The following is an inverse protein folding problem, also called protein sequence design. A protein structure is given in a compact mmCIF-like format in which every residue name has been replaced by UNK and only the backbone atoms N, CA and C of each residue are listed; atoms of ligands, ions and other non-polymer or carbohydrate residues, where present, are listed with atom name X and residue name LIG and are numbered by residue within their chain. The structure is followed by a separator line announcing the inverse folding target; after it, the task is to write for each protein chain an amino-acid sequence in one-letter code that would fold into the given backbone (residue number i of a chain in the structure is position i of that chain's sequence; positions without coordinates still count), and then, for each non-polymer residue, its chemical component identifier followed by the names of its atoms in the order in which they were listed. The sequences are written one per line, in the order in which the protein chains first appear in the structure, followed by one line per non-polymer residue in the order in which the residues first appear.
data_IF_722005023359
#
_entry.id   IF_722005023359
#
_cell.length_a   1.000
_cell.length_b   1.000
_cell.length_c   1.000
_cell.angle_alpha   90.00
_cell.angle_beta   90.00
_cell.angle_gamma   90.00
#
_symmetry.space_group_name_H-M   'P 1'
#
loop_
_entity.id
_entity.type
_entity.pdbx_description
1 polymer ?
#
# COMPACT_ATOMS: atom_id res chain seq x y z
N UNK A 1 -3.61 -0.88 -3.13
CA UNK A 1 -5.52 -1.42 -2.57
C UNK A 1 -5.60 -2.43 -4.33
N UNK A 2 -6.20 -3.42 -4.28
CA UNK A 2 -7.07 -4.24 -5.45
C UNK A 2 -8.16 -4.47 -4.76
N UNK A 3 -8.93 -4.23 -6.16
CA UNK A 3 -10.32 -3.54 -6.10
C UNK A 3 -10.64 -4.80 -7.34
N UNK A 4 -11.78 -6.17 -7.23
CA UNK A 4 -12.39 -6.31 -8.12
C UNK A 4 -13.73 -6.07 -8.39
N UNK A 5 -13.95 -5.48 -9.75
CA UNK A 5 -14.86 -4.99 -10.37
C UNK A 5 -15.77 -5.55 -10.90
N UNK A 6 -17.40 -5.46 -10.72
CA UNK A 6 -18.37 -7.11 -11.46
C UNK A 6 -18.33 -6.72 -13.50
N UNK A 7 -16.96 -6.35 -13.73
CA UNK A 7 -16.79 -6.46 -14.92
C UNK A 7 -15.85 -7.56 -15.42
N UNK A 8 -15.39 -8.05 -14.76
CA UNK A 8 -14.48 -9.27 -14.65
C UNK A 8 -13.09 -9.26 -14.57
N UNK A 9 -12.38 -7.75 -13.91
CA UNK A 9 -11.24 -6.67 -14.32
C UNK A 9 -10.71 -6.60 -12.76
N UNK A 10 -9.79 -6.91 -12.64
CA UNK A 10 -8.99 -6.72 -11.21
C UNK A 10 -8.08 -5.29 -11.26
N UNK A 11 -8.85 -4.32 -10.14
CA UNK A 11 -8.07 -3.09 -10.71
C UNK A 11 -7.04 -2.97 -9.21
N UNK A 12 -6.20 -2.12 -9.81
CA UNK A 12 -5.03 -2.40 -8.75
C UNK A 12 -4.76 -0.67 -8.60
N UNK A 13 -5.22 -0.33 -7.44
CA UNK A 13 -4.89 1.41 -7.18
C UNK A 13 -3.45 1.74 -5.87
N UNK A 14 -2.92 2.66 -6.45
CA UNK A 14 -1.65 2.96 -5.61
C UNK A 14 -1.59 4.66 -5.25
N UNK A 15 -1.54 4.10 -3.90
CA UNK A 15 -1.88 5.82 -3.57
C UNK A 15 -1.09 6.09 -2.59
N UNK A 16 -0.53 7.20 -1.39
CA UNK A 16 -0.16 7.29 -0.93
C UNK A 16 -1.14 8.27 0.01
N UNK A 17 -2.25 7.40 1.11
CA UNK A 17 -3.60 7.65 1.44
C UNK A 17 -3.65 8.24 3.20
N UNK A 18 -3.81 8.80 4.00
CA UNK A 18 -4.64 9.03 5.37
C UNK A 18 -5.80 8.49 5.55
N UNK A 19 -6.22 8.51 6.79
CA UNK A 19 -7.46 7.03 7.18
C UNK A 19 -8.55 7.86 6.76
N UNK A 20 -8.59 8.62 6.87
CA UNK A 20 -9.85 9.68 6.55
C UNK A 20 -10.46 9.52 4.59
N UNK A 21 -9.12 10.15 3.80
CA UNK A 21 -9.63 9.44 2.99
C UNK A 21 -9.70 7.89 1.97
N UNK A 22 -8.82 7.01 3.06
CA UNK A 22 -9.29 5.42 2.82
C UNK A 22 -10.57 5.40 3.16
N UNK A 23 -11.64 5.79 4.56
CA UNK A 23 -12.38 5.60 5.14
C UNK A 23 -13.77 6.25 3.83
N UNK A 24 -13.28 7.29 3.57
CA UNK A 24 -14.53 8.23 2.51
C UNK A 24 -14.33 7.11 1.14
N UNK A 25 -12.99 6.46 0.63
CA UNK A 25 -12.94 4.95 -0.16
C UNK A 25 -13.92 3.93 -0.07
N UNK A 26 -13.20 3.27 0.77
CA UNK A 26 -13.93 2.22 1.25
C UNK A 26 -15.35 2.21 0.91
N UNK A 27 -16.18 3.30 2.05
CA UNK A 27 -17.51 3.08 2.33
C UNK A 27 -18.49 2.91 1.18
N UNK A 28 -18.28 3.85 -0.07
CA UNK A 28 -19.00 3.45 -1.38
C UNK A 28 -18.62 2.27 -2.26
N UNK A 29 -17.60 1.92 -1.94
CA UNK A 29 -17.12 0.27 -2.46
C UNK A 29 -18.09 -0.44 -1.26
N UNK A 30 -18.08 -0.84 -0.58
CA UNK A 30 -18.83 -0.89 0.49
C UNK A 30 -20.71 -1.22 0.12
N UNK A 31 -20.84 0.08 -0.07
CA UNK A 31 -22.09 -0.08 -0.59
C UNK A 31 -22.57 -0.87 -1.67
N UNK A 32 -21.52 -0.57 -2.73
CA UNK A 32 -21.68 -1.58 -3.86
C UNK A 32 -21.48 -3.03 -4.05
N UNK A 33 -21.33 -3.51 -2.79
CA UNK A 33 -21.05 -4.69 -2.81
C UNK A 33 -19.42 -5.36 -3.16
N UNK A 34 -18.70 -4.22 -3.42
CA UNK A 34 -17.48 -4.31 -3.52
C UNK A 34 -16.56 -4.43 -2.15
N UNK A 35 -15.66 -5.64 -2.18
CA UNK A 35 -14.75 -5.35 -1.00
C UNK A 35 -13.45 -5.14 -1.59
N UNK A 36 -12.83 -4.30 -1.22
CA UNK A 36 -11.28 -4.34 -1.75
C UNK A 36 -10.20 -4.77 -0.66
N UNK A 37 -9.53 -5.47 -1.09
CA UNK A 37 -8.16 -5.95 -0.74
C UNK A 37 -7.36 -4.76 -0.21
N UNK A 38 -7.14 -3.96 1.32
CA UNK A 38 -6.27 -3.72 1.45
C UNK A 38 -4.57 -3.87 1.77
N UNK A 39 -3.73 -2.99 1.05
CA UNK A 39 -2.58 -3.86 1.31
C UNK A 39 -1.44 -2.57 1.58
N UNK A 40 -0.97 -2.54 2.28
CA UNK A 40 0.11 -1.29 2.82
C UNK A 40 1.53 -2.12 2.68
N UNK A 41 2.68 -1.60 1.42
CA UNK A 41 4.20 -1.69 1.49
C UNK A 41 4.44 -1.48 2.86
N UNK A 42 5.03 -1.73 3.78
CA UNK A 42 6.10 -0.78 4.53
C UNK A 42 7.10 -1.69 5.07
N UNK A 43 8.27 -1.43 3.73
CA UNK A 43 9.45 -2.28 4.19
C UNK A 43 9.72 -1.31 5.42
N UNK A 44 11.16 -2.20 6.25
CA UNK A 44 11.86 -1.08 7.51
C UNK A 44 12.38 -0.33 6.74
N UNK A 45 11.63 1.28 7.80
CA UNK A 45 11.98 2.65 7.89
C UNK A 45 13.67 2.82 6.91
N UNK A 46 14.82 1.99 7.52
CA UNK A 46 15.61 2.50 6.79
C UNK A 46 16.25 2.00 5.19
N UNK A 47 15.58 1.07 4.90
CA UNK A 47 15.38 0.57 3.13
C UNK A 47 14.51 1.52 2.28
N UNK A 48 13.51 2.47 3.19
CA UNK A 48 12.36 3.39 2.85
C UNK A 48 13.48 4.58 2.38
N UNK A 49 14.49 4.91 3.55
CA UNK A 49 15.17 5.89 3.37
C UNK A 49 16.23 5.58 1.99
N UNK A 50 16.94 4.33 2.36
CA UNK A 50 17.96 3.95 1.30
C UNK A 50 17.78 4.06 -0.21
N UNK A 51 15.96 3.99 -0.18
CA UNK A 51 15.46 3.73 -1.90
C UNK A 51 15.11 4.92 -2.19
N UNK A 52 14.44 6.08 -1.08
CA UNK A 52 14.15 7.09 -1.90
C UNK A 52 15.75 8.40 -1.63
N UNK A 53 16.99 7.85 -0.93
CA UNK A 53 18.24 8.70 -1.33
C UNK A 53 18.84 8.07 -2.83
N UNK A 54 18.45 6.73 -3.32
CA UNK A 54 19.43 5.98 -4.14
C UNK A 54 18.55 6.41 -5.51
N UNK A 55 17.27 7.25 -5.62
CA UNK A 55 16.73 7.15 -6.51
C UNK A 55 17.80 8.75 -7.78
N UNK A 56 17.54 8.59 -9.04
CA UNK A 56 17.93 9.18 -9.98
C UNK A 56 17.37 10.76 -9.90
N UNK A 57 16.33 11.27 -9.68
CA UNK A 57 15.40 12.49 -9.77
C UNK A 57 15.35 12.98 -8.25
N UNK A 58 14.31 13.43 -8.06
CA UNK A 58 14.02 14.08 -6.80
C UNK A 58 13.58 12.92 -5.39
N UNK A 59 13.62 13.57 -4.32
CA UNK A 59 14.09 12.82 -3.25
C UNK A 59 13.03 13.53 -2.40
N UNK A 60 11.99 12.42 -1.74
CA UNK A 60 10.91 12.81 -0.72
C UNK A 60 11.81 12.94 0.39
N UNK A 61 12.90 13.23 1.22
CA UNK A 61 14.00 13.84 2.23
C UNK A 61 13.76 12.56 3.36
N UNK A 62 14.25 12.48 3.96
CA UNK A 62 14.62 11.21 5.08
C UNK A 62 13.48 11.73 6.38
N UNK A 63 13.24 12.93 7.14
CA UNK A 63 12.26 13.64 7.23
C UNK A 63 10.09 13.72 6.57
N UNK A 64 10.44 13.27 5.72
CA UNK A 64 8.84 13.11 4.77
C UNK A 64 8.85 11.80 5.35
N UNK A 65 10.19 11.02 4.52
CA UNK A 65 9.87 9.76 4.47
C UNK A 65 9.30 9.07 6.31
N UNK A 66 10.34 9.60 7.27
CA UNK A 66 9.47 9.54 8.73
C UNK A 66 8.10 9.28 9.06
N UNK A 67 7.54 10.81 9.14
CA UNK A 67 6.13 11.05 9.01
C UNK A 67 5.43 10.06 8.22
N UNK A 68 5.89 9.70 6.89
CA UNK A 68 4.80 8.80 6.01
C UNK A 68 4.71 7.47 6.47
N UNK A 69 6.34 7.26 7.34
CA UNK A 69 6.23 5.35 8.10
C UNK A 69 5.17 5.41 9.11
N UNK A 70 5.30 6.62 10.32
CA UNK A 70 4.61 6.56 10.91
C UNK A 70 2.66 6.74 11.24
N UNK A 71 3.21 7.65 9.68
CA UNK A 71 1.19 7.33 9.11
C UNK A 71 0.67 5.80 8.95
N UNK A 72 1.90 5.38 7.76
CA UNK A 72 1.74 4.12 7.53
C UNK A 72 1.44 3.12 8.41
N UNK A 73 2.24 3.51 9.38
CA UNK A 73 2.50 1.79 10.44
C UNK A 73 0.54 2.12 11.39
N UNK A 74 0.60 3.26 11.80
CA UNK A 74 -0.50 3.59 12.62
C UNK A 74 -1.82 3.08 11.64
N UNK A 75 -1.36 3.42 10.02
CA UNK A 75 -2.68 2.83 9.11
C UNK A 75 -3.23 1.76 9.49
N UNK A 76 -2.03 0.83 9.54
CA UNK A 76 -2.00 -0.75 9.44
C UNK A 76 -2.34 -0.93 11.10
N UNK A 77 -2.36 -0.58 11.93
CA UNK A 77 -2.90 -1.11 13.23
C UNK A 77 -4.20 -0.89 13.26
N UNK A 78 -4.99 0.14 12.28
CA UNK A 78 -6.17 -0.10 12.41
C UNK A 78 -6.56 -1.01 11.44
N UNK A 79 -5.91 -1.69 10.44
CA UNK A 79 -6.57 -2.61 9.88
C UNK A 79 -5.33 -3.75 9.70
N UNK A 80 -5.42 -4.40 10.63
CA UNK A 80 -5.05 -5.63 10.92
C UNK A 80 -4.87 -6.69 9.55
N UNK A 81 -3.41 -7.00 9.21
CA UNK A 81 -3.53 -8.05 8.34
C UNK A 81 -2.70 -6.90 7.17
N UNK A 82 -2.99 -6.02 6.81
CA UNK A 82 -2.65 -5.46 5.95
C UNK A 82 -1.24 -4.88 5.48
N UNK A 83 -0.54 -4.63 5.95
CA UNK A 83 0.85 -4.13 6.44
C UNK A 83 1.62 -5.64 5.61
N UNK A 84 2.16 -5.23 4.80
CA UNK A 84 3.21 -6.27 4.09
C UNK A 84 4.63 -5.66 4.27
N UNK A 85 6.02 -6.54 5.05
CA UNK A 85 7.24 -5.94 5.20
C UNK A 85 7.73 -6.76 3.51
N UNK A 86 8.38 -5.61 2.42
CA UNK A 86 8.85 -6.07 1.39
C UNK A 86 10.36 -5.43 1.75
N UNK A 87 10.67 -5.80 2.66
CA UNK A 87 12.41 -5.32 2.51
C UNK A 87 13.37 -6.33 2.41
N UNK A 88 12.97 -7.39 2.14
CA UNK A 88 13.63 -8.65 1.70
C UNK A 88 13.31 -9.17 0.16
N UNK A 89 12.57 -8.23 -0.32
CA UNK A 89 11.83 -8.83 -1.62
C UNK A 89 12.36 -8.31 -2.66
N UNK A 90 12.55 -8.69 -3.35
CA UNK A 90 12.24 -8.19 -5.06
C UNK A 90 11.22 -7.84 -5.68
N UNK A 91 10.75 -7.07 -6.68
CA UNK A 91 9.91 -6.19 -7.19
C UNK A 91 8.49 -7.80 -7.65
N UNK A 92 9.20 -8.57 -7.93
CA UNK A 92 8.97 -9.88 -8.55
C UNK A 92 8.42 -10.91 -7.24
N UNK A 93 9.30 -10.99 -6.93
CA UNK A 93 8.65 -11.80 -5.48
C UNK A 93 7.55 -11.20 -4.40
N UNK A 94 7.17 -9.83 -4.30
CA UNK A 94 6.19 -9.23 -3.81
C UNK A 94 5.29 -9.12 -4.42
N UNK A 95 5.03 -8.93 -6.10
CA UNK A 95 3.90 -9.40 -6.74
C UNK A 95 3.08 -10.60 -5.99
N UNK A 96 4.11 -11.68 -6.71
CA UNK A 96 4.05 -12.92 -6.74
C UNK A 96 3.33 -13.62 -5.45
N UNK A 97 3.61 -13.18 -4.13
CA UNK A 97 3.55 -13.47 -2.67
C UNK A 97 1.95 -12.56 -2.21
N UNK A 98 2.24 -11.53 -2.63
CA UNK A 98 1.21 -10.40 -2.04
C UNK A 98 -0.07 -10.18 -3.19
N UNK A 99 -0.16 -10.02 -4.58
CA UNK A 99 -0.71 -9.70 -5.35
C UNK A 99 -1.21 -10.77 -6.39
N UNK A 100 -1.48 -11.71 -5.61
CA UNK A 100 -1.82 -13.15 -6.66
C UNK A 100 -3.37 -12.97 -7.96
N UNK A 101 -2.98 -12.84 -9.29
CA UNK A 101 -3.54 -12.55 -10.02
C UNK A 101 -4.50 -14.40 -9.80
N UNK A 102 -5.72 -13.73 -8.84
CA UNK A 102 -6.94 -14.57 -9.10
C UNK A 102 -7.60 -14.71 -10.13
N UNK A 103 -7.25 -15.15 -11.79
CA UNK A 103 -7.49 -15.68 -12.71
C UNK A 103 -9.00 -15.92 -12.35
#
# INVERSE_FOLDING_TARGET
MKVVLRFGYSVIVTYIIEWEVLEDYLLPLKKSGLQPVFRILLPERKICIDRDISRKGWTAGPEFIDKWYEQQAWLGAKMPGSIIDSSNESLEETVDRHFPILI
#
